data_IF_346114445649
#
_entry.id   IF_346114445649
#
_cell.length_a   1.000
_cell.length_b   1.000
_cell.length_c   1.000
_cell.angle_alpha   90.00
_cell.angle_beta   90.00
_cell.angle_gamma   90.00
#
_symmetry.space_group_name_H-M   'P 1'
#
loop_
_entity.id
_entity.type
_entity.pdbx_description
1 polymer ?
#
# COMPACT_ATOMS: atom_id res chain seq x y z
N UNK A 1 -9.11 -26.09 -15.14
CA UNK A 1 -8.38 -25.57 -16.18
C UNK A 1 -8.54 -23.85 -15.11
N UNK A 2 -10.03 -23.49 -15.84
CA UNK A 2 -10.40 -22.11 -14.63
C UNK A 2 -10.35 -22.02 -13.51
N UNK A 3 -10.44 -22.48 -12.49
CA UNK A 3 -10.04 -22.24 -10.87
C UNK A 3 -8.65 -22.05 -10.83
N UNK A 4 -7.59 -22.27 -11.42
CA UNK A 4 -6.38 -22.21 -11.37
C UNK A 4 -6.34 -21.08 -11.87
N UNK A 5 -6.13 -20.57 -12.95
CA UNK A 5 -6.28 -19.57 -13.72
C UNK A 5 -6.72 -17.97 -12.64
N UNK A 6 -7.73 -18.46 -11.76
CA UNK A 6 -9.16 -16.99 -11.06
C UNK A 6 -7.93 -17.23 -10.19
N UNK A 7 -7.45 -18.21 -9.30
CA UNK A 7 -6.78 -18.29 -8.28
C UNK A 7 -4.98 -17.64 -8.70
N UNK A 8 -4.85 -17.53 -9.46
CA UNK A 8 -3.00 -17.15 -9.95
C UNK A 8 -3.87 -15.38 -10.19
N UNK A 9 -4.52 -14.78 -10.97
CA UNK A 9 -4.87 -13.61 -11.11
C UNK A 9 -5.39 -13.12 -9.46
N UNK A 10 -6.29 -13.63 -8.80
CA UNK A 10 -5.74 -13.19 -7.36
C UNK A 10 -5.11 -12.85 -6.45
N UNK A 11 -3.53 -13.97 -6.61
CA UNK A 11 -2.84 -13.83 -6.62
C UNK A 11 -2.31 -12.76 -7.02
N UNK A 12 -1.22 -12.62 -8.08
CA UNK A 12 -0.62 -11.56 -8.27
C UNK A 12 -1.49 -10.14 -7.82
N UNK A 13 -2.60 -10.22 -8.33
CA UNK A 13 -3.44 -8.97 -7.74
C UNK A 13 -3.06 -8.45 -6.39
N UNK A 14 -3.27 -9.05 -5.67
CA UNK A 14 -2.93 -8.72 -4.15
C UNK A 14 -1.01 -8.47 -3.95
N UNK A 15 -0.22 -9.31 -4.77
CA UNK A 15 0.92 -8.70 -4.31
C UNK A 15 1.37 -7.46 -5.13
N UNK A 16 0.13 -7.03 -6.33
CA UNK A 16 0.85 -5.78 -6.71
C UNK A 16 0.09 -4.66 -6.34
N UNK A 17 -0.78 -4.95 -4.75
CA UNK A 17 -1.68 -4.14 -4.45
C UNK A 17 -0.38 -3.90 -3.25
N UNK A 18 0.09 -5.20 -2.55
CA UNK A 18 0.93 -5.06 -1.55
C UNK A 18 2.64 -3.78 -1.97
N UNK A 19 2.59 -4.45 -2.86
CA UNK A 19 4.11 -3.64 -3.68
C UNK A 19 3.77 -2.02 -3.98
N UNK A 20 2.44 -1.55 -4.72
CA UNK A 20 1.90 -0.18 -4.74
C UNK A 20 1.92 0.50 -3.21
N UNK A 21 1.27 -0.24 -2.29
CA UNK A 21 1.03 0.68 -1.14
C UNK A 21 2.11 0.69 -0.49
N UNK A 22 3.41 -0.39 -0.37
CA UNK A 22 4.44 -0.30 -0.09
C UNK A 22 5.43 0.74 -0.62
N UNK A 23 5.02 0.97 -1.85
CA UNK A 23 6.17 2.05 -2.66
C UNK A 23 4.95 3.62 -2.73
N UNK A 24 3.81 3.43 -2.36
CA UNK A 24 3.36 5.18 -1.96
C UNK A 24 4.35 5.24 -0.70
N UNK A 25 4.34 4.44 0.61
CA UNK A 25 4.34 5.00 1.54
C UNK A 25 6.25 5.49 1.79
N UNK A 26 6.97 4.20 0.95
CA UNK A 26 8.53 4.93 0.65
C UNK A 26 8.60 6.53 -0.21
N UNK A 27 8.16 7.14 -0.81
CA UNK A 27 7.43 7.67 -1.31
C UNK A 27 7.01 9.22 -0.56
N UNK A 28 5.92 8.67 0.19
CA UNK A 28 5.23 9.81 1.28
C UNK A 28 6.61 10.16 2.11
N UNK A 29 7.37 9.75 3.15
CA UNK A 29 8.24 9.42 3.53
C UNK A 29 9.84 10.32 2.70
N UNK A 30 9.94 10.13 1.66
CA UNK A 30 11.28 10.55 0.92
C UNK A 30 10.66 12.09 0.65
N UNK A 31 9.76 12.43 0.52
CA UNK A 31 9.08 13.91 0.40
C UNK A 31 9.12 14.73 1.47
N UNK A 32 8.76 14.65 2.41
CA UNK A 32 9.09 14.64 3.90
C UNK A 32 10.54 15.38 3.94
N UNK A 33 11.62 13.98 3.61
CA UNK A 33 12.34 14.22 4.13
C UNK A 33 13.25 15.29 2.79
N UNK A 34 12.66 15.38 1.60
CA UNK A 34 13.67 16.46 0.42
C UNK A 34 12.99 17.53 1.75
N UNK A 35 11.71 17.82 1.51
CA UNK A 35 11.47 19.18 2.56
C UNK A 35 12.58 19.32 3.02
N UNK A 36 12.44 18.90 4.52
CA UNK A 36 13.77 18.97 5.51
C UNK A 36 14.95 19.05 5.30
N UNK A 37 15.39 18.36 4.11
CA UNK A 37 16.80 18.90 3.13
C UNK A 37 17.10 20.30 2.70
N UNK A 38 15.63 20.55 2.25
CA UNK A 38 15.98 21.72 1.09
C UNK A 38 15.86 23.08 2.36
N UNK A 39 15.24 22.79 3.93
CA UNK A 39 15.74 23.77 5.12
C UNK A 39 17.05 23.83 5.75
N UNK A 40 17.37 22.60 5.51
CA UNK A 40 18.71 22.55 6.14
C UNK A 40 19.94 22.98 5.22
N UNK A 41 19.30 22.90 3.97
CA UNK A 41 20.56 22.93 3.13
C UNK A 41 19.93 24.17 1.82
N UNK A 42 19.92 25.37 2.08
CA UNK A 42 18.61 26.30 1.21
C UNK A 42 19.40 26.91 0.30
N UNK A 43 20.44 26.26 0.00
CA UNK A 43 20.87 26.31 -1.72
C UNK A 43 20.04 26.28 -3.09
N UNK A 44 20.56 27.10 -4.14
CA UNK A 44 19.53 27.19 -5.00
C UNK A 44 19.46 25.60 -6.02
N UNK A 45 20.43 25.11 -5.70
CA UNK A 45 20.51 23.67 -6.05
C UNK A 45 19.61 22.47 -5.82
N UNK A 46 19.84 22.81 -4.44
CA UNK A 46 19.45 21.71 -3.82
C UNK A 46 17.57 22.37 -4.02
N UNK A 47 17.45 23.09 -3.69
CA UNK A 47 15.88 23.38 -3.45
C UNK A 47 15.33 23.03 -4.59
N UNK A 48 15.94 23.53 -5.87
CA UNK A 48 15.64 22.88 -7.26
C UNK A 48 15.70 21.36 -7.46
N UNK A 49 15.96 20.67 -7.07
CA UNK A 49 16.16 19.32 -7.24
C UNK A 49 15.52 18.83 -6.38
N UNK A 50 15.58 19.04 -4.84
CA UNK A 50 14.07 18.56 -4.22
C UNK A 50 13.31 18.84 -4.51
N UNK A 51 12.66 19.82 -4.97
CA UNK A 51 11.07 20.30 -4.88
C UNK A 51 10.64 19.73 -6.28
N UNK A 52 11.92 19.56 -7.83
CA UNK A 52 11.07 18.91 -8.59
C UNK A 52 10.97 17.29 -8.12
N UNK A 53 11.84 16.99 -7.55
CA UNK A 53 11.87 15.65 -6.80
C UNK A 53 10.44 15.53 -5.91
N UNK A 54 9.94 16.32 -5.40
CA UNK A 54 8.57 16.20 -4.67
C UNK A 54 7.48 16.09 -5.56
N UNK A 55 7.40 17.05 -6.61
CA UNK A 55 6.04 17.07 -7.14
C UNK A 55 6.40 15.97 -8.03
N UNK A 56 7.87 15.27 -8.85
CA UNK A 56 7.70 13.98 -9.46
C UNK A 56 7.00 12.36 -8.03
N UNK A 57 7.39 12.87 -7.16
CA UNK A 57 7.08 12.15 -6.45
C UNK A 57 5.42 12.15 -6.13
N UNK A 58 4.39 13.21 -6.23
CA UNK A 58 3.46 13.88 -5.74
C UNK A 58 2.55 12.84 -7.46
N UNK A 59 3.11 13.26 -8.30
CA UNK A 59 2.38 12.36 -10.18
C UNK A 59 2.41 10.57 -9.60
N UNK A 60 3.66 10.11 -9.14
CA UNK A 60 4.03 9.06 -9.08
C UNK A 60 2.98 8.05 -8.21
N UNK A 61 3.38 8.84 -7.26
CA UNK A 61 2.10 8.24 -6.17
C UNK A 61 0.64 7.96 -6.95
N UNK A 62 0.07 9.75 -7.28
CA UNK A 62 -1.18 9.72 -8.34
C UNK A 62 -1.18 8.91 -9.29
N UNK A 63 -0.18 8.17 -10.25
CA UNK A 63 -0.59 7.18 -11.08
C UNK A 63 -0.35 5.65 -10.21
N UNK A 64 0.42 5.83 -9.13
CA UNK A 64 0.67 4.26 -8.20
C UNK A 64 -1.23 4.05 -7.77
N UNK A 65 -1.53 5.09 -7.29
CA UNK A 65 -3.40 5.07 -6.73
C UNK A 65 -4.27 4.61 -7.42
N UNK A 66 -4.11 5.41 -9.05
CA UNK A 66 -4.84 5.23 -10.19
C UNK A 66 -5.07 3.45 -10.20
N UNK A 67 -3.52 2.69 -10.42
CA UNK A 67 -3.30 1.75 -11.00
C UNK A 67 -4.12 1.08 -9.59
N UNK A 68 -4.00 1.25 -8.44
CA UNK A 68 -4.27 0.37 -7.01
C UNK A 68 -6.33 0.64 -6.93
N UNK A 69 -6.79 1.77 -7.61
CA UNK A 69 -7.88 1.95 -7.44
C UNK A 69 -8.98 1.36 -8.64
N UNK A 70 -8.17 1.03 -9.86
CA UNK A 70 -8.82 0.18 -10.31
C UNK A 70 -9.12 -1.08 -10.45
N UNK A 71 -8.47 -2.05 -9.33
CA UNK A 71 -8.86 -3.16 -8.75
C UNK A 71 -9.91 -3.03 -8.02
N UNK A 72 -11.23 -4.50 -7.80
CA UNK A 72 -11.97 -4.46 -7.12
C UNK A 72 -11.16 -4.53 -5.45
N UNK A 73 -11.85 -4.11 -4.50
CA UNK A 73 -10.91 -3.96 -3.11
C UNK A 73 -12.79 -4.63 -2.08
N UNK A 74 -11.96 -4.97 -1.31
CA UNK A 74 -13.14 -5.10 -0.24
C UNK A 74 -13.53 -4.43 0.82
N UNK A 75 -14.93 -4.15 1.01
CA UNK A 75 -15.69 -3.23 1.82
C UNK A 75 -14.25 -2.44 2.62
N UNK A 76 -13.68 -3.27 3.51
CA UNK A 76 -13.13 -2.27 4.55
C UNK A 76 -12.01 -1.69 3.88
N UNK A 77 -11.24 -2.36 2.82
CA UNK A 77 -10.16 -1.81 2.77
C UNK A 77 -10.23 -0.53 1.81
N UNK A 78 -12.01 -0.54 0.59
CA UNK A 78 -12.48 0.44 -0.08
C UNK A 78 -12.21 1.30 1.29
N UNK A 79 -13.04 1.49 2.13
CA UNK A 79 -13.16 2.68 3.09
C UNK A 79 -11.70 2.66 3.60
N UNK A 80 -10.53 2.37 4.23
CA UNK A 80 -9.16 2.81 4.05
C UNK A 80 -8.80 3.27 3.09
N UNK A 81 -8.83 2.83 2.04
CA UNK A 81 -8.43 3.37 0.46
C UNK A 81 -9.52 4.92 0.71
N UNK A 82 -10.39 5.38 0.98
CA UNK A 82 -11.12 6.52 0.44
C UNK A 82 -10.83 7.82 1.75
N UNK A 83 -10.65 6.98 2.95
CA UNK A 83 -9.76 7.91 3.89
C UNK A 83 -8.86 8.30 3.31
N UNK A 84 -7.78 7.31 3.25
CA UNK A 84 -6.33 7.85 2.98
C UNK A 84 -6.41 8.91 1.36
N UNK A 85 -6.91 8.82 0.71
CA UNK A 85 -7.09 9.78 -0.51
C UNK A 85 -7.30 11.02 0.00
N UNK A 86 -8.66 10.89 0.77
CA UNK A 86 -8.56 12.14 1.47
C UNK A 86 -8.02 13.18 2.14
N UNK A 87 -7.01 12.58 3.12
CA UNK A 87 -6.26 13.08 3.50
C UNK A 87 -5.18 13.54 3.29
N UNK A 88 -4.34 12.53 2.01
CA UNK A 88 -3.39 12.37 1.17
C UNK A 88 -3.40 13.78 0.06
N UNK A 89 -4.66 14.08 -0.74
CA UNK A 89 -5.56 15.34 -1.31
C UNK A 89 -4.92 16.51 -0.33
N UNK A 90 -5.70 16.83 0.89
CA UNK A 90 -5.42 17.97 1.71
C UNK A 90 -4.08 18.11 1.82
N UNK A 91 -3.15 17.12 2.03
CA UNK A 91 -1.49 16.95 2.23
C UNK A 91 -1.14 17.31 1.24
N UNK A 92 -1.39 17.35 0.15
CA UNK A 92 -0.51 17.90 -1.00
C UNK A 92 -1.05 19.18 -1.24
N UNK A 93 -2.68 19.25 -1.46
CA UNK A 93 -2.70 20.98 -1.70
C UNK A 93 -2.40 21.68 -0.55
N UNK A 94 -2.49 21.73 0.73
CA UNK A 94 -2.30 22.52 1.56
C UNK A 94 -1.27 22.26 2.95
N UNK A 95 -0.53 20.99 2.52
CA UNK A 95 1.49 21.31 2.82
C UNK A 95 2.02 21.26 1.94
N UNK A 96 2.17 20.09 0.80
CA UNK A 96 3.35 19.67 -0.02
C UNK A 96 3.39 21.08 -0.93
N UNK A 97 2.88 21.61 -1.64
CA UNK A 97 2.51 22.48 -2.73
C UNK A 97 3.37 23.86 -2.29
N UNK A 98 2.20 24.45 -1.17
CA UNK A 98 2.46 25.94 -0.57
C UNK A 98 3.65 25.80 -0.72
N UNK A 99 4.66 24.88 0.31
CA UNK A 99 5.71 24.71 0.74
C UNK A 99 6.93 24.55 -0.35
N UNK A 100 6.59 23.67 -1.01
CA UNK A 100 7.39 24.18 -2.58
C UNK A 100 7.61 25.25 -3.43
N UNK A 101 6.06 26.08 -3.45
CA UNK A 101 6.19 27.18 -3.65
C UNK A 101 7.17 28.45 -2.96
N UNK A 102 7.02 27.89 -1.67
CA UNK A 102 7.70 29.12 -0.56
C UNK A 102 9.40 28.61 -1.14
N UNK A 103 9.88 27.34 -1.19
CA UNK A 103 11.14 27.33 -0.99
C UNK A 103 11.67 27.85 -2.61
N UNK A 104 10.77 27.51 -3.76
CA UNK A 104 11.62 27.94 -4.91
C UNK A 104 11.58 29.89 -4.94
N UNK A 105 10.35 30.88 -4.13
CA UNK A 105 10.77 31.99 -4.08
C UNK A 105 11.63 32.31 -3.37
N UNK A 106 12.70 31.70 -2.48
CA UNK A 106 13.66 32.09 -1.84
C UNK A 106 13.37 32.38 -0.19
N UNK A 107 11.54 32.20 -0.26
CA UNK A 107 11.33 32.15 1.40
C UNK A 107 11.14 31.11 2.51
N UNK A 108 12.76 31.11 2.87
CA UNK A 108 13.09 29.79 3.87
C UNK A 108 12.32 29.70 4.72
N UNK A 109 11.47 31.20 5.25
CA UNK A 109 11.49 31.39 6.66
C UNK A 109 9.72 30.85 6.69
N UNK A 110 8.88 30.94 5.13
CA UNK A 110 7.69 30.80 5.40
C UNK A 110 7.66 29.38 5.18
N UNK A 111 8.81 28.51 4.25
CA UNK A 111 8.76 26.93 3.97
C UNK A 111 8.83 26.37 5.36
N UNK A 112 9.56 26.78 6.07
CA UNK A 112 10.08 26.64 7.85
C UNK A 112 8.66 26.61 8.47
N UNK A 113 8.02 27.52 8.65
CA UNK A 113 6.43 27.76 9.10
C UNK A 113 5.44 27.12 8.79
N UNK A 114 5.54 26.21 7.16
CA UNK A 114 4.94 25.71 6.37
C UNK A 114 4.93 24.38 7.03
N UNK A 115 6.11 23.89 6.78
CA UNK A 115 6.57 22.54 7.20
C UNK A 115 6.19 22.04 8.71
N UNK A 116 6.40 23.25 9.68
CA UNK A 116 5.94 22.61 10.73
C UNK A 116 4.10 22.98 11.28
N UNK A 117 3.75 23.75 10.70
CA UNK A 117 2.26 24.00 11.18
C UNK A 117 1.26 23.71 9.70
N UNK A 118 1.80 22.83 8.93
CA UNK A 118 0.92 22.88 7.79
C UNK A 118 1.60 20.70 7.06
N UNK A 119 2.57 20.87 6.78
CA UNK A 119 2.75 19.52 6.36
C UNK A 119 3.09 18.40 7.32
N UNK A 120 3.58 18.92 8.63
CA UNK A 120 3.70 17.82 9.56
C UNK A 120 2.42 18.00 9.97
N UNK A 121 1.59 18.23 10.80
CA UNK A 121 -0.10 17.81 11.23
C UNK A 121 -0.74 17.14 10.24
N UNK A 122 -0.69 17.45 8.96
CA UNK A 122 -1.22 16.99 7.64
C UNK A 122 -0.75 15.57 7.16
N UNK A 123 0.57 15.24 7.30
CA UNK A 123 0.96 14.11 7.18
C UNK A 123 0.49 12.91 8.41
N UNK A 124 0.30 13.22 9.20
CA UNK A 124 -0.09 12.05 10.22
C UNK A 124 -1.13 10.98 9.94
N UNK A 125 -2.13 11.58 9.46
CA UNK A 125 -3.12 11.02 8.99
C UNK A 125 -3.13 10.12 8.12
N UNK A 126 -2.39 11.03 6.97
CA UNK A 126 -2.01 10.33 5.69
C UNK A 126 -0.95 9.05 5.75
N UNK A 127 0.13 9.37 7.10
CA UNK A 127 1.08 8.18 7.16
C UNK A 127 0.15 6.80 7.92
N UNK A 128 -0.58 7.30 8.99
CA UNK A 128 -1.39 6.57 9.44
C UNK A 128 -2.67 6.16 8.67
N UNK A 129 -3.08 6.70 7.41
CA UNK A 129 -3.27 5.53 6.64
C UNK A 129 -2.84 4.85 5.57
N UNK A 130 -2.39 4.85 4.97
CA UNK A 130 -1.12 4.35 4.31
C UNK A 130 -0.75 3.16 4.90
N UNK A 131 -0.19 3.02 6.11
CA UNK A 131 0.06 2.23 7.14
C UNK A 131 -0.97 1.26 7.49
N UNK A 132 -2.28 1.52 7.80
CA UNK A 132 -3.24 1.04 7.81
C UNK A 132 -3.65 -0.25 6.23
N UNK A 133 -3.01 0.19 5.16
CA UNK A 133 -3.66 0.05 3.66
C UNK A 133 -2.64 -1.01 3.77
N UNK A 134 -1.45 -1.05 4.10
CA UNK A 134 -0.02 -1.89 3.99
C UNK A 134 -0.58 -3.34 5.29
N UNK A 135 -0.91 -2.84 6.69
CA UNK A 135 -1.28 -4.08 7.21
C UNK A 135 -2.31 -4.80 6.79
N UNK A 136 -3.30 -3.66 6.45
CA UNK A 136 -4.43 -4.99 6.08
C UNK A 136 -4.55 -5.74 4.38
N UNK A 137 -3.30 -5.15 3.84
CA UNK A 137 -2.69 -6.43 2.78
C UNK A 137 -2.04 -7.28 2.88
N UNK A 138 -1.31 -7.01 4.03
CA UNK A 138 -0.43 -8.46 4.61
C UNK A 138 -1.43 -9.16 5.77
N UNK A 139 -1.95 -8.99 6.27
CA UNK A 139 -3.51 -9.51 7.15
C UNK A 139 -3.86 -10.54 6.29
N UNK A 140 -4.19 -9.93 4.91
CA UNK A 140 -5.24 -10.31 3.81
C UNK A 140 -4.61 -11.23 3.04
N UNK A 141 -3.27 -11.35 2.90
CA UNK A 141 -2.48 -12.22 2.60
C UNK A 141 -2.25 -13.41 3.18
N UNK A 142 -1.95 -13.30 4.62
CA UNK A 142 -1.81 -14.40 5.65
C UNK A 142 -3.21 -15.41 6.12
N UNK A 143 -4.21 -14.58 6.31
CA UNK A 143 -5.58 -15.33 5.87
C UNK A 143 -5.89 -16.12 4.92
N UNK A 144 -5.53 -15.77 3.73
CA UNK A 144 -5.37 -16.41 2.35
C UNK A 144 -4.39 -17.45 2.40
N UNK A 145 -3.37 -17.87 3.24
CA UNK A 145 -2.26 -18.53 2.97
C UNK A 145 -2.96 -19.55 4.30
N UNK A 146 -3.47 -19.44 5.03
CA UNK A 146 -4.26 -19.93 6.03
C UNK A 146 -5.68 -20.98 5.83
N UNK A 147 -5.99 -20.46 4.90
CA UNK A 147 -7.17 -20.74 4.14
C UNK A 147 -7.13 -22.30 3.37
N UNK A 148 -5.60 -21.73 2.58
CA UNK A 148 -4.97 -22.38 1.38
C UNK A 148 -5.25 -24.12 2.32
N UNK A 149 -3.76 -23.67 3.40
CA UNK A 149 -3.19 -25.03 4.02
C UNK A 149 -4.45 -25.78 4.17
N UNK A 150 -5.34 -24.93 5.00
CA UNK A 150 -6.70 -25.75 5.61
C UNK A 150 -7.61 -26.77 4.78
N UNK A 151 -7.77 -25.91 3.44
CA UNK A 151 -8.57 -26.79 2.75
C UNK A 151 -7.08 -28.16 1.79
N UNK A 152 -6.06 -27.76 1.65
CA UNK A 152 -5.35 -28.87 1.94
C UNK A 152 -5.15 -29.73 2.45
N UNK A 153 -5.40 -29.73 4.04
CA UNK A 153 -5.05 -30.62 4.97
C UNK A 153 -6.24 -31.44 5.14
N UNK A 154 -7.78 -30.52 4.62
CA UNK A 154 -8.64 -31.06 4.81
C UNK A 154 -8.94 -32.42 3.39
N UNK A 155 -8.64 -31.98 2.09
CA UNK A 155 -8.60 -32.58 1.29
C UNK A 155 -7.71 -33.83 1.27
N UNK A 156 -6.43 -33.38 1.76
CA UNK A 156 -5.39 -34.76 2.57
C UNK A 156 -6.00 -35.74 2.93
N UNK A 157 -6.75 -35.35 4.02
CA UNK A 157 -7.51 -36.25 5.31
C UNK A 157 -8.32 -36.92 4.75
N UNK A 158 -9.80 -36.62 3.25
CA UNK A 158 -10.54 -37.09 3.18
C UNK A 158 -9.77 -38.38 1.94
N UNK A 159 -8.52 -37.74 1.40
CA UNK A 159 -8.50 -39.04 0.55
C UNK A 159 -7.94 -39.98 0.82
N UNK A 160 -7.12 -39.67 2.16
CA UNK A 160 -6.55 -40.50 3.11
C UNK A 160 -7.17 -41.44 3.75
N UNK A 161 -8.82 -41.21 4.49
CA UNK A 161 -9.91 -41.84 4.64
C UNK A 161 -10.70 -42.58 3.67
N UNK A 162 -10.75 -42.20 2.15
CA UNK A 162 -11.70 -42.55 0.98
C UNK A 162 -10.55 -44.31 1.25
N UNK A 163 -9.36 -44.08 1.18
CA UNK A 163 -7.95 -45.01 0.72
C UNK A 163 -8.10 -45.99 1.50
N UNK A 164 -8.27 -45.73 2.64
CA UNK A 164 -8.32 -46.51 3.68
C UNK A 164 -9.90 -47.24 3.89
N UNK A 165 -10.61 -46.27 3.69
CA UNK A 165 -12.12 -47.13 3.83
C UNK A 165 -12.11 -48.29 2.58
N UNK A 166 -11.63 -47.92 1.30
CA UNK A 166 -11.90 -48.55 0.20
C UNK A 166 -11.13 -49.99 0.60
N UNK A 167 -9.97 -50.14 1.61
CA UNK A 167 -9.17 -51.32 1.70
C UNK A 167 -9.47 -52.06 2.49
N UNK A 168 -10.04 -51.43 3.66
CA UNK A 168 -10.97 -52.32 4.60
C UNK A 168 -12.47 -52.92 3.91
N UNK A 169 -12.85 -51.92 2.82
CA UNK A 169 -14.23 -52.56 2.19
C UNK A 169 -13.72 -53.54 1.32
N UNK A 170 -12.43 -53.72 0.55
CA UNK A 170 -11.66 -54.88 -0.32
C UNK A 170 -11.32 -56.06 0.49
N UNK A 171 -11.03 -55.88 1.84
CA UNK A 171 -10.75 -56.79 2.84
C UNK A 171 -11.77 -57.54 3.47
N UNK A 172 -13.11 -57.03 3.33
CA UNK A 172 -14.34 -57.63 4.02
C UNK A 172 -15.10 -58.45 2.89
N UNK A 173 -15.03 -58.02 1.85
CA UNK A 173 -15.23 -59.32 0.26
C UNK A 173 -14.62 -59.82 0.24
N UNK A 174 -13.41 -59.87 0.35
CA UNK A 174 -12.32 -61.41 0.17
C UNK A 174 -12.35 -62.14 1.49
N UNK A 175 -12.69 -62.41 2.33
CA UNK A 175 -13.02 -62.99 3.64
C UNK A 175 -14.63 -63.95 3.21
#
# INVERSE_FOLDING_TARGET
AQSNQALQTLHAERMAATAETGKIQALLIQQRLLLAVSLVTPDEATIRTNTAMVETNIASITSIWKSYESRPHAEDEARLAKDFLTHRTRFVQEGLLPTVAALRTGDVTLAQSLVVQKVRPLYEPVGAGIEALVQWQAQAGQQAYANAVERYTLVRNLALGAIVGGLLLAAWFAL
#
